data_IF_963864381941
#
_entry.id   IF_963864381941
#
_cell.length_a   1.000
_cell.length_b   1.000
_cell.length_c   1.000
_cell.angle_alpha   90.00
_cell.angle_beta   90.00
_cell.angle_gamma   90.00
#
_symmetry.space_group_name_H-M   'P 1'
#
loop_
_entity.id
_entity.type
_entity.pdbx_description
1 polymer ?
#
# COMPACT_ATOMS: atom_id res chain seq x y z
N UNK A 1 9.80 -26.58 12.22
CA UNK A 1 9.98 -25.08 12.37
C UNK A 1 8.06 -25.17 12.80
N UNK A 2 8.03 -24.44 13.77
CA UNK A 2 6.61 -24.57 14.26
C UNK A 2 6.62 -23.31 13.36
N UNK A 3 4.95 -23.69 12.91
CA UNK A 3 4.15 -22.20 11.62
C UNK A 3 4.05 -21.31 12.57
N UNK A 4 4.07 -20.04 12.19
CA UNK A 4 3.74 -18.73 12.85
C UNK A 4 2.49 -19.20 13.14
N UNK A 5 1.74 -18.38 14.15
CA UNK A 5 0.44 -18.26 13.60
C UNK A 5 -0.14 -17.43 12.80
N UNK A 6 -1.35 -17.81 11.65
CA UNK A 6 -1.61 -17.10 10.78
C UNK A 6 -2.17 -15.65 11.19
N UNK A 7 -1.86 -14.50 10.67
CA UNK A 7 -2.91 -13.26 11.04
C UNK A 7 -3.94 -13.49 10.32
N UNK A 8 -5.04 -12.68 11.17
CA UNK A 8 -6.25 -12.68 10.88
C UNK A 8 -6.87 -11.58 11.15
N UNK A 9 -7.55 -10.53 10.44
CA UNK A 9 -8.35 -9.51 10.99
C UNK A 9 -9.90 -10.22 11.63
N UNK A 10 -10.16 -9.22 12.51
CA UNK A 10 -11.58 -9.59 13.27
C UNK A 10 -12.65 -8.76 12.10
N UNK A 11 -11.83 -7.77 11.32
CA UNK A 11 -12.88 -7.01 10.44
C UNK A 11 -12.95 -7.77 9.02
N UNK A 12 -14.27 -8.13 8.59
CA UNK A 12 -14.44 -8.42 7.20
C UNK A 12 -13.99 -7.21 5.82
N UNK A 13 -13.82 -7.62 4.68
CA UNK A 13 -13.09 -6.66 4.22
C UNK A 13 -14.27 -5.67 3.93
N UNK A 14 -15.59 -5.47 3.69
CA UNK A 14 -16.81 -4.85 3.81
C UNK A 14 -16.75 -3.83 5.14
N UNK A 15 -16.22 -4.69 6.22
CA UNK A 15 -16.50 -3.42 7.46
C UNK A 15 -15.13 -2.29 7.34
N UNK A 16 -14.02 -3.19 6.71
CA UNK A 16 -13.11 -2.21 6.64
C UNK A 16 -13.31 -1.45 5.27
N UNK A 17 -13.84 -1.72 4.34
CA UNK A 17 -14.23 -0.86 3.25
C UNK A 17 -14.88 0.13 3.73
N UNK A 18 -15.97 0.04 4.23
CA UNK A 18 -16.88 1.09 5.50
C UNK A 18 -16.11 1.92 6.59
N UNK A 19 -15.31 1.35 7.40
CA UNK A 19 -14.48 1.95 7.31
C UNK A 19 -13.96 3.26 7.23
N UNK A 20 -12.80 2.84 6.36
CA UNK A 20 -11.92 3.54 5.40
C UNK A 20 -13.05 5.00 5.02
N UNK A 21 -14.49 4.56 4.24
CA UNK A 21 -15.16 5.53 3.17
C UNK A 21 -15.90 6.51 4.32
N UNK A 22 -15.92 6.15 5.67
CA UNK A 22 -16.35 6.50 6.89
C UNK A 22 -15.46 8.01 6.48
N UNK A 23 -13.88 7.91 6.65
CA UNK A 23 -12.78 9.19 7.10
C UNK A 23 -12.43 9.46 5.89
N UNK A 24 -12.52 8.62 4.73
CA UNK A 24 -12.20 8.94 3.33
C UNK A 24 -13.03 9.36 2.21
N UNK A 25 -13.41 10.57 1.36
CA UNK A 25 -14.35 11.10 0.48
C UNK A 25 -14.22 11.31 -0.58
N UNK A 26 -12.69 11.49 -0.90
CA UNK A 26 -12.32 11.86 -2.12
C UNK A 26 -11.77 10.58 -3.01
N UNK A 27 -12.31 10.39 -4.16
CA UNK A 27 -12.38 9.61 -4.85
C UNK A 27 -10.60 9.07 -5.58
N UNK A 28 -9.63 10.39 -4.98
CA UNK A 28 -8.04 9.62 -5.23
C UNK A 28 -7.80 8.98 -3.64
N UNK A 29 -8.23 9.05 -2.50
CA UNK A 29 -7.69 8.83 -1.48
C UNK A 29 -8.32 7.29 -1.67
N UNK A 30 -9.77 6.66 -1.91
CA UNK A 30 -10.42 5.81 -1.79
C UNK A 30 -9.70 4.85 -3.14
N UNK A 31 -9.27 5.17 -4.20
CA UNK A 31 -8.69 4.77 -5.03
C UNK A 31 -7.28 4.17 -4.52
N UNK A 32 -6.82 5.08 -4.21
CA UNK A 32 -5.03 4.71 -3.79
C UNK A 32 -5.48 3.73 -2.63
N UNK A 33 -6.38 4.05 -1.44
CA UNK A 33 -6.61 2.23 -0.64
C UNK A 33 -6.50 1.23 -1.29
N UNK A 34 -7.80 1.26 -2.32
CA UNK A 34 -8.45 0.07 -3.02
C UNK A 34 -6.99 -0.37 -4.02
N UNK A 35 -6.04 0.14 -4.67
CA UNK A 35 -4.77 0.36 -5.05
C UNK A 35 -3.63 -0.89 -3.89
N UNK A 36 -3.52 -0.29 -3.00
CA UNK A 36 -2.43 -0.49 -2.33
C UNK A 36 -2.88 -2.15 -1.75
N UNK A 37 -4.63 -1.87 -1.26
CA UNK A 37 -5.28 -3.48 -1.18
C UNK A 37 -4.81 -4.10 -1.52
N UNK A 38 -5.00 -4.18 -3.32
CA UNK A 38 -4.96 -5.35 -4.07
C UNK A 38 -3.07 -5.40 -5.00
N UNK A 39 -2.46 -4.53 -4.35
CA UNK A 39 -0.72 -4.86 -4.52
C UNK A 39 -0.53 -5.63 -3.21
N UNK A 40 -1.21 -5.65 -2.09
CA UNK A 40 -0.74 -5.84 -0.71
C UNK A 40 -1.33 -7.30 -0.76
N UNK A 41 -2.83 -7.56 -1.96
CA UNK A 41 -2.69 -8.86 -1.61
C UNK A 41 -1.73 -9.78 -2.45
N UNK A 42 -1.68 -9.27 -3.68
CA UNK A 42 -1.20 -10.27 -4.97
C UNK A 42 0.36 -10.19 -4.23
N UNK A 43 1.13 -9.57 -3.21
CA UNK A 43 2.61 -9.97 -2.98
C UNK A 43 2.20 -10.96 -1.37
N UNK A 44 0.93 -10.64 -1.15
CA UNK A 44 0.68 -11.95 0.10
C UNK A 44 1.04 -13.74 -0.55
N UNK A 45 0.40 -13.33 -1.59
CA UNK A 45 0.33 -14.40 -2.34
C UNK A 45 1.71 -14.91 -2.95
N UNK A 46 2.52 -14.13 -3.61
CA UNK A 46 3.81 -13.84 -4.41
C UNK A 46 4.98 -14.46 -2.91
N UNK A 47 4.79 -14.07 -2.00
CA UNK A 47 5.67 -14.54 -0.66
C UNK A 47 5.38 -15.06 -0.20
N UNK A 48 4.20 -16.01 -0.48
CA UNK A 48 4.07 -17.34 0.12
C UNK A 48 3.50 -17.27 1.66
N UNK A 49 2.49 -16.34 1.72
CA UNK A 49 1.58 -15.97 2.65
C UNK A 49 -0.25 -15.47 2.49
N UNK A 50 -0.32 -16.93 0.99
CA UNK A 50 -1.76 -17.02 0.18
C UNK A 50 -2.69 -16.89 1.48
N UNK A 51 -2.47 -17.50 3.36
CA UNK A 51 -3.35 -18.02 4.12
C UNK A 51 -3.56 -16.39 5.11
N UNK A 52 -2.57 -15.58 4.41
CA UNK A 52 -2.93 -14.18 5.12
C UNK A 52 -3.38 -13.08 4.32
N UNK A 53 -4.07 -13.32 3.14
CA UNK A 53 -4.02 -12.40 2.03
C UNK A 53 -5.05 -11.36 2.66
N UNK A 54 -5.73 -11.89 3.24
CA UNK A 54 -7.27 -10.72 3.66
C UNK A 54 -6.77 -9.49 4.69
N UNK A 55 -5.86 -10.40 5.66
CA UNK A 55 -5.49 -9.53 6.57
C UNK A 55 -4.36 -8.11 5.60
N UNK A 56 -3.33 -8.87 5.08
CA UNK A 56 -1.79 -7.69 4.05
C UNK A 56 -3.07 -6.97 3.57
N UNK A 57 -4.43 -7.59 2.67
CA UNK A 57 -5.57 -6.58 1.83
C UNK A 57 -5.88 -5.19 2.75
N UNK A 58 -6.34 -5.74 3.93
CA UNK A 58 -6.96 -4.71 5.12
C UNK A 58 -5.97 -3.89 5.64
N UNK A 59 -4.49 -4.12 5.56
CA UNK A 59 -3.77 -3.48 6.15
C UNK A 59 -3.37 -2.29 4.94
N UNK A 60 -3.46 -2.87 3.66
CA UNK A 60 -3.29 -2.06 3.02
C UNK A 60 -4.50 -0.68 2.16
N UNK A 61 -5.17 -1.51 2.59
CA UNK A 61 -6.76 -0.37 2.69
C UNK A 61 -7.21 0.30 3.33
N UNK A 62 -6.66 0.16 4.78
CA UNK A 62 -6.66 1.01 5.85
C UNK A 62 -5.33 2.01 6.05
N UNK A 63 -4.60 1.69 5.46
CA UNK A 63 -2.93 2.81 5.58
C UNK A 63 -3.19 4.08 6.06
N UNK A 64 -3.74 4.45 5.35
CA UNK A 64 -4.37 6.16 5.03
C UNK A 64 -5.30 6.44 5.37
N UNK A 65 -6.29 5.73 6.48
CA UNK A 65 -7.22 6.12 7.20
C UNK A 65 -7.50 7.38 7.53
N UNK A 66 -6.66 7.88 8.33
CA UNK A 66 -6.63 9.27 8.86
C UNK A 66 -5.97 10.69 8.28
N UNK A 67 -5.28 10.00 6.50
CA UNK A 67 -4.77 10.81 6.00
C UNK A 67 -5.47 12.33 5.54
N UNK A 68 -7.02 11.74 5.01
CA UNK A 68 -7.67 13.26 4.69
C UNK A 68 -8.39 13.97 5.76
N UNK A 69 -8.93 13.55 6.47
CA UNK A 69 -9.29 14.28 7.96
C UNK A 69 -8.01 15.01 8.87
N UNK A 70 -6.96 14.20 8.82
CA UNK A 70 -5.73 14.35 9.97
C UNK A 70 -4.36 14.67 8.98
N UNK A 71 -4.20 15.12 7.74
CA UNK A 71 -3.03 14.85 7.60
C UNK A 71 -1.70 15.55 8.50
N UNK A 72 -2.08 16.72 9.37
CA UNK A 72 -1.13 17.02 9.77
C UNK A 72 -0.87 16.41 10.78
N UNK A 73 -1.96 15.18 11.48
CA UNK A 73 -1.33 14.03 12.68
C UNK A 73 -1.35 12.70 11.86
N UNK A 74 -1.23 12.54 10.81
CA UNK A 74 -1.19 11.00 9.62
C UNK A 74 -0.60 10.73 10.42
N UNK A 75 -0.91 9.00 10.91
CA UNK A 75 -0.02 8.07 11.77
C UNK A 75 -0.61 7.86 12.73
N UNK A 76 -0.05 9.27 13.33
CA UNK A 76 -0.68 9.07 14.74
C UNK A 76 -2.27 9.00 15.21
N UNK A 77 -2.97 9.61 14.41
CA UNK A 77 -4.51 9.57 14.67
C UNK A 77 -5.22 8.10 14.32
N UNK A 78 -4.69 7.19 13.31
CA UNK A 78 -4.71 5.92 12.67
C UNK A 78 -5.46 5.20 14.05
N UNK A 79 -4.25 4.92 14.92
CA UNK A 79 -4.95 3.91 16.06
C UNK A 79 -6.59 4.04 16.52
N UNK A 80 -6.54 5.76 16.77
CA UNK A 80 -7.64 5.72 17.18
C UNK A 80 -8.85 5.19 16.79
N UNK A 81 -8.91 5.63 15.31
CA UNK A 81 -9.95 5.51 14.28
C UNK A 81 -10.23 3.77 14.16
N UNK A 82 -8.90 3.41 13.83
CA UNK A 82 -8.68 2.11 13.06
C UNK A 82 -9.38 0.84 14.97
N UNK A 83 -9.45 1.63 16.10
CA UNK A 83 -9.52 1.01 17.23
C UNK A 83 -11.23 1.04 17.70
N UNK A 84 -11.78 2.18 17.02
CA UNK A 84 -13.25 2.56 17.25
C UNK A 84 -13.72 1.95 16.01
N UNK A 85 -12.97 1.09 15.10
CA UNK A 85 -13.46 0.15 14.08
C UNK A 85 -13.49 -1.14 14.09
N UNK A 86 -13.06 -1.38 15.61
CA UNK A 86 -13.12 -2.66 16.17
C UNK A 86 -11.62 -3.65 14.90
N UNK A 87 -10.55 -2.81 15.49
CA UNK A 87 -9.56 -3.47 14.27
C UNK A 87 -8.48 -3.91 15.46
N UNK A 88 -7.80 -5.04 14.98
CA UNK A 88 -6.66 -5.69 16.35
C UNK A 88 -5.45 -4.78 16.44
N UNK A 89 -4.87 -5.14 17.40
CA UNK A 89 -3.57 -4.35 17.66
C UNK A 89 -2.39 -4.68 16.16
N UNK A 90 -2.66 -5.93 16.10
CA UNK A 90 -1.68 -6.17 14.80
C UNK A 90 -2.08 -5.31 13.34
N UNK A 91 -3.24 -5.42 13.06
CA UNK A 91 -3.59 -4.76 12.05
C UNK A 91 -3.27 -3.29 12.00
N UNK A 92 -3.94 -2.51 13.67
CA UNK A 92 -2.97 -1.36 13.81
C UNK A 92 -1.56 -0.84 13.53
N UNK A 93 -0.72 -2.04 14.30
CA UNK A 93 0.46 -1.73 13.90
C UNK A 93 0.90 -1.91 12.81
N UNK A 94 0.55 -2.61 11.90
CA UNK A 94 0.96 -3.29 10.25
C UNK A 94 0.31 -1.72 9.50
N UNK A 95 -0.62 -1.04 9.51
CA UNK A 95 -1.10 0.55 9.23
C UNK A 95 -0.12 1.54 9.65
N UNK A 96 0.02 1.59 10.81
CA UNK A 96 0.95 2.83 11.63
C UNK A 96 2.72 2.70 10.95
N UNK A 97 2.75 1.20 10.80
CA UNK A 97 4.17 1.29 10.52
C UNK A 97 4.77 2.04 9.51
N UNK A 98 3.50 2.14 8.00
CA UNK A 98 4.44 2.51 6.81
C UNK A 98 4.86 3.74 6.99
N UNK A 99 4.47 4.57 8.11
CA UNK A 99 5.13 5.90 8.00
C UNK A 99 6.37 6.14 8.79
N UNK A 100 6.64 5.23 9.29
CA UNK A 100 8.23 4.86 10.14
C UNK A 100 9.24 5.63 9.68
N UNK A 101 10.10 6.72 10.28
CA UNK A 101 10.99 7.72 10.31
C UNK A 101 10.30 8.98 9.33
N UNK A 102 9.35 8.86 9.31
CA UNK A 102 8.31 10.19 8.39
C UNK A 102 7.57 10.57 9.33
N UNK A 103 6.48 10.27 9.88
CA UNK A 103 5.60 10.52 11.01
C UNK A 103 5.05 9.89 12.23
N UNK A 104 5.39 8.77 12.12
CA UNK A 104 5.82 8.26 13.57
C UNK A 104 7.10 6.88 14.08
N UNK A 105 7.53 6.62 14.83
CA UNK A 105 8.34 6.00 15.01
C UNK A 105 8.01 4.30 15.17
N UNK A 106 7.16 3.68 14.97
CA UNK A 106 6.57 2.39 14.83
C UNK A 106 7.77 1.66 13.35
N UNK A 107 7.71 1.16 13.86
CA UNK A 107 9.27 0.27 12.94
C UNK A 107 8.40 -0.52 12.04
N UNK A 108 8.34 -1.10 11.15
CA UNK A 108 8.06 -2.15 9.84
C UNK A 108 8.86 -3.73 10.62
N UNK A 109 8.61 -4.23 10.97
CA UNK A 109 9.39 -5.93 11.34
C UNK A 109 8.97 -7.02 10.31
N UNK A 110 7.61 -7.19 10.39
CA UNK A 110 6.60 -8.17 9.67
C UNK A 110 6.85 -7.78 8.73
N UNK A 111 7.06 -9.42 7.62
CA UNK A 111 7.44 -8.62 6.10
C UNK A 111 6.67 -8.22 5.14
N UNK A 112 5.13 -8.03 5.45
CA UNK A 112 4.01 -7.44 4.65
C UNK A 112 4.12 -6.28 5.19
N UNK A 113 4.73 -5.57 6.77
CA UNK A 113 4.80 -3.98 7.17
C UNK A 113 5.93 -3.42 6.26
N UNK A 114 7.12 -4.57 6.26
CA UNK A 114 8.44 -4.13 4.90
C UNK A 114 7.51 -3.82 3.55
N UNK A 115 6.70 -4.88 3.02
CA UNK A 115 6.00 -4.54 1.64
C UNK A 115 5.58 -3.64 1.68
N UNK A 116 4.40 -2.79 2.82
CA UNK A 116 3.80 -1.91 2.70
C UNK A 116 4.59 -0.62 2.57
N UNK A 117 5.60 -0.31 3.73
CA UNK A 117 6.33 0.68 3.57
C UNK A 117 7.29 0.76 2.29
N UNK A 118 7.37 -0.22 1.87
CA UNK A 118 8.26 -0.09 0.47
C UNK A 118 7.74 0.35 -1.07
N UNK A 119 6.44 -0.24 -0.81
CA UNK A 119 5.78 -0.28 -2.45
C UNK A 119 4.59 0.94 -2.01
N UNK A 120 4.06 1.54 -0.71
CA UNK A 120 2.91 2.35 -0.81
C UNK A 120 3.12 3.48 -2.13
N UNK A 121 4.57 4.47 -1.35
CA UNK A 121 5.35 5.31 -2.65
C UNK A 121 5.14 4.50 -4.03
N UNK A 122 5.99 4.00 -3.89
CA UNK A 122 5.92 3.33 -5.48
C UNK A 122 4.91 3.09 -6.16
N UNK A 123 3.58 2.43 -5.51
CA UNK A 123 2.12 2.65 -6.16
C UNK A 123 1.90 3.96 -7.03
N UNK A 124 2.05 4.89 -6.30
CA UNK A 124 2.12 6.08 -6.55
C UNK A 124 2.64 6.82 -7.26
N UNK A 125 3.65 6.47 -7.57
CA UNK A 125 4.68 6.45 -9.14
C UNK A 125 4.28 6.04 -10.06
N UNK A 126 3.97 5.06 -9.97
CA UNK A 126 3.67 3.75 -10.80
C UNK A 126 2.47 4.67 -11.17
N UNK A 127 1.23 4.57 -10.90
CA UNK A 127 -0.14 5.51 -11.02
C UNK A 127 0.13 6.42 -12.00
N UNK A 128 0.75 7.72 -11.22
CA UNK A 128 1.48 8.62 -12.13
C UNK A 128 2.05 8.50 -13.67
N UNK A 129 2.76 7.47 -13.55
CA UNK A 129 3.20 7.12 -15.03
C UNK A 129 2.19 6.39 -16.00
N UNK A 130 1.67 5.61 -15.68
CA UNK A 130 0.45 5.31 -16.04
C UNK A 130 -0.39 6.20 -16.82
N UNK A 131 -1.43 6.92 -15.91
CA UNK A 131 -1.46 8.21 -16.45
C UNK A 131 -1.09 8.90 -17.38
N UNK A 132 0.38 9.25 -17.72
CA UNK A 132 1.26 9.56 -19.20
C UNK A 132 0.97 8.78 -20.30
N UNK A 133 0.46 7.49 -20.13
CA UNK A 133 0.70 6.44 -21.24
C UNK A 133 -0.90 6.29 -21.99
N UNK A 134 -0.43 6.31 -23.34
CA UNK A 134 -1.77 5.95 -23.89
C UNK A 134 -2.65 4.87 -23.17
N UNK A 135 -3.74 4.72 -23.07
CA UNK A 135 -4.49 4.25 -22.54
C UNK A 135 -4.56 4.34 -20.88
N UNK A 136 -3.72 5.33 -20.16
CA UNK A 136 -4.00 5.45 -18.97
C UNK A 136 -3.62 4.10 -18.46
N UNK A 137 -3.18 3.25 -18.37
CA UNK A 137 -2.44 1.91 -17.73
C UNK A 137 -1.61 1.46 -17.30
N UNK A 138 -1.35 0.95 -16.64
CA UNK A 138 -0.34 -0.29 -15.87
C UNK A 138 0.42 -0.84 -16.97
N UNK A 139 -1.20 -1.66 -17.57
CA UNK A 139 -0.58 -2.52 -18.78
C UNK A 139 0.60 -2.59 -19.91
N UNK A 140 1.72 -3.36 -19.80
CA UNK A 140 2.47 -3.22 -20.62
C UNK A 140 3.91 -2.44 -20.32
N UNK A 141 3.70 -1.92 -19.23
CA UNK A 141 5.00 -1.32 -18.23
C UNK A 141 5.77 -1.66 -18.08
N UNK A 142 6.77 -1.06 -18.39
CA UNK A 142 8.48 -1.76 -18.18
C UNK A 142 8.90 -1.16 -17.19
N UNK A 143 10.06 -2.05 -16.34
CA UNK A 143 10.97 -1.59 -15.45
C UNK A 143 12.05 -0.57 -15.73
N UNK A 144 12.25 -0.38 -17.09
CA UNK A 144 13.18 0.68 -17.96
C UNK A 144 12.12 1.71 -17.96
N UNK A 145 11.10 1.75 -18.65
CA UNK A 145 10.44 3.39 -18.48
C UNK A 145 10.06 3.62 -16.76
N UNK A 146 9.90 2.97 -15.94
CA UNK A 146 9.72 3.50 -14.29
C UNK A 146 11.08 4.01 -14.10
N UNK A 147 12.00 3.21 -14.48
CA UNK A 147 13.37 4.09 -13.70
C UNK A 147 13.94 5.02 -14.32
N UNK A 148 13.65 5.38 -15.45
CA UNK A 148 13.44 6.79 -15.70
C UNK A 148 12.75 8.07 -15.42
N UNK A 149 11.56 7.59 -15.28
CA UNK A 149 10.34 8.17 -14.43
C UNK A 149 11.01 8.53 -12.62
N UNK A 150 11.58 7.42 -12.06
CA UNK A 150 11.88 7.69 -10.78
C UNK A 150 13.16 8.23 -10.78
N UNK A 151 13.81 8.41 -11.88
CA UNK A 151 15.55 9.25 -11.75
C UNK A 151 14.79 10.88 -11.72
N UNK A 152 13.87 10.88 -12.38
CA UNK A 152 13.11 12.64 -12.56
C UNK A 152 12.90 13.19 -11.35
N UNK A 153 13.23 13.67 -10.79
CA UNK A 153 12.92 14.07 -9.25
C UNK A 153 11.23 15.32 -9.46
N UNK A 154 11.54 15.78 -10.72
CA UNK A 154 10.22 16.50 -10.80
C UNK A 154 9.01 15.52 -10.48
N UNK A 155 8.92 14.50 -11.43
CA UNK A 155 8.02 13.57 -11.83
C UNK A 155 7.56 13.44 -10.39
N UNK A 156 5.85 13.42 -10.63
CA UNK A 156 5.72 12.34 -9.01
C UNK A 156 6.55 12.73 -7.79
N UNK A 157 6.20 14.46 -7.65
CA UNK A 157 7.40 14.83 -6.60
C UNK A 157 7.09 14.65 -5.17
N UNK A 158 5.70 14.17 -4.73
CA UNK A 158 5.34 13.89 -3.71
C UNK A 158 5.01 12.41 -2.98
N UNK A 159 5.84 11.33 -4.20
CA UNK A 159 6.51 10.33 -3.93
C UNK A 159 7.96 10.09 -3.47
N UNK A 160 7.98 10.01 -2.08
CA UNK A 160 9.63 9.62 -1.43
C UNK A 160 10.47 8.71 -2.24
N UNK A 161 11.17 8.61 -2.77
CA UNK A 161 11.94 8.13 -3.22
C UNK A 161 12.72 7.62 -2.61
N UNK A 162 13.36 8.14 -0.92
CA UNK A 162 14.10 7.79 -0.80
C UNK A 162 13.29 6.23 0.50
N UNK A 163 12.01 6.81 0.81
CA UNK A 163 11.25 5.79 1.16
C UNK A 163 11.30 4.53 0.39
N UNK A 164 10.98 4.30 -0.65
CA UNK A 164 10.95 3.50 -1.83
C UNK A 164 12.53 2.79 -1.82
N UNK A 165 13.72 3.67 -2.12
CA UNK A 165 14.83 2.84 -1.84
C UNK A 165 15.49 2.50 -0.09
N UNK A 166 14.85 2.57 0.71
CA UNK A 166 15.03 2.06 2.12
C UNK A 166 14.13 0.71 2.52
N UNK A 167 12.79 1.18 1.44
CA UNK A 167 11.76 -0.05 1.60
C UNK A 167 12.28 -1.32 0.42
N UNK A 168 13.07 -1.04 -0.11
CA UNK A 168 14.17 -1.79 -0.56
C UNK A 168 14.92 -2.76 -0.24
N UNK A 169 15.64 -1.95 0.69
CA UNK A 169 16.86 -1.96 1.83
C UNK A 169 16.38 -3.29 2.47
N UNK A 170 15.31 -3.02 3.33
CA UNK A 170 14.37 -3.33 4.16
C UNK A 170 14.04 -4.63 3.93
N UNK A 171 13.54 -5.58 3.12
CA UNK A 171 13.05 -5.98 2.55
C UNK A 171 14.48 -6.83 1.54
N UNK A 172 15.53 -6.76 1.67
CA UNK A 172 16.87 -6.85 1.56
C UNK A 172 16.11 -7.57 -0.83
N UNK A 173 16.00 -6.50 -1.35
CA UNK A 173 15.75 -6.67 -2.57
C UNK A 173 16.07 -5.63 -3.24
N UNK A 174 16.56 -5.90 -4.60
CA UNK A 174 17.25 -5.01 -5.50
C UNK A 174 15.96 -4.03 -6.00
N UNK A 175 16.40 -2.39 -6.15
CA UNK A 175 14.95 -1.64 -6.40
C UNK A 175 14.24 -2.09 -7.74
N UNK A 176 15.12 -2.93 -8.79
CA UNK A 176 14.79 -3.58 -9.58
C UNK A 176 13.59 -4.47 -9.93
N UNK A 177 13.84 -5.13 -8.59
CA UNK A 177 13.06 -6.34 -8.02
C UNK A 177 11.69 -5.80 -7.64
N UNK A 178 11.72 -4.89 -6.87
CA UNK A 178 10.66 -4.05 -5.97
C UNK A 178 9.55 -3.20 -7.16
N UNK A 179 10.73 -3.00 -8.24
CA UNK A 179 9.51 -1.99 -9.33
C UNK A 179 9.21 -3.22 -9.99
N UNK A 180 9.43 -4.31 -10.79
CA UNK A 180 8.72 -5.23 -11.46
C UNK A 180 7.61 -5.86 -10.63
N UNK A 181 8.10 -6.57 -9.15
CA UNK A 181 7.07 -7.46 -8.62
C UNK A 181 5.87 -6.00 -8.06
N UNK A 182 6.38 -4.38 -7.69
CA UNK A 182 4.66 -3.72 -7.47
C UNK A 182 4.11 -3.38 -9.15
N UNK A 183 4.87 -3.12 -9.77
CA UNK A 183 4.51 -3.33 -11.58
C UNK A 183 3.45 -4.03 -11.95
N UNK A 184 3.72 -5.47 -11.95
CA UNK A 184 2.90 -6.52 -12.06
C UNK A 184 1.64 -7.16 -10.91
N UNK A 185 1.94 -6.23 -9.67
CA UNK A 185 0.81 -6.32 -8.67
C UNK A 185 -0.20 -5.54 -9.41
N UNK A 186 -0.19 -4.35 -9.76
CA UNK A 186 -1.11 -3.48 -10.30
C UNK A 186 -1.19 -3.96 -11.49
N UNK A 187 -0.50 -4.29 -12.25
CA UNK A 187 -1.27 -4.98 -13.75
C UNK A 187 -2.34 -5.61 -13.71
N UNK A 188 -2.10 -6.89 -12.44
CA UNK A 188 -2.57 -7.76 -12.06
C UNK A 188 -3.98 -7.30 -11.43
N UNK A 189 -4.01 -6.27 -10.97
CA UNK A 189 -5.31 -5.50 -10.26
C UNK A 189 -6.47 -4.65 -10.76
N UNK A 190 -5.38 -3.64 -11.85
CA UNK A 190 -5.84 -2.58 -12.48
C UNK A 190 -7.37 -2.75 -12.95
N UNK A 191 -7.66 -3.88 -13.39
CA UNK A 191 -8.97 -4.26 -13.65
C UNK A 191 -10.06 -4.13 -12.18
N UNK A 192 -9.48 -4.89 -11.48
CA UNK A 192 -10.64 -5.08 -10.00
C UNK A 192 -11.21 -3.83 -9.47
N UNK A 193 -10.07 -3.26 -9.58
CA UNK A 193 -9.68 -1.66 -9.09
C UNK A 193 -10.16 -0.48 -9.75
N UNK A 194 -10.16 -0.62 -10.95
CA UNK A 194 -11.22 0.33 -11.95
C UNK A 194 -12.74 0.08 -11.57
N UNK A 195 -12.98 -1.22 -11.63
CA UNK A 195 -14.41 -1.87 -11.43
C UNK A 195 -15.03 -1.00 -9.97
N UNK A 196 -14.24 -1.34 -9.40
CA UNK A 196 -14.45 -0.87 -7.44
C UNK A 196 -14.30 0.62 -7.63
N UNK A 197 -13.61 1.58 -8.09
CA UNK A 197 -14.03 2.93 -8.54
C UNK A 197 -15.32 3.19 -8.94
N UNK A 198 -15.65 2.59 -9.66
CA UNK A 198 -17.02 2.38 -10.61
C UNK A 198 -16.40 3.48 -12.07
N UNK A 199 -15.20 2.91 -12.83
CA UNK A 199 -14.59 3.22 -14.10
C UNK A 199 -14.60 2.13 -14.76
#
# INVERSE_FOLDING_TARGET
MEKKPTMKSPLTRDQALELLKKYNKDPFHLRHGLTVEAVMRWFAKELGYGDEEEFWGQVGLLHDIDFELYPDEHCQKAPELLKDGGASDELIHGVVSHGYGQCCDVEPFHEMEKVLFAADELTGLIWSYALMREGKSAEGMEVSGLKKKFKDKKFAAGCSRDVIKEGAERLGWELTDLFDKTIKAMQASEKAVNEACGE
#
